data_IF_630586025174
#
_entry.id   IF_630586025174
#
_cell.length_a   1.000
_cell.length_b   1.000
_cell.length_c   1.000
_cell.angle_alpha   90.00
_cell.angle_beta   90.00
_cell.angle_gamma   90.00
#
_symmetry.space_group_name_H-M   'P 1'
#
loop_
_entity.id
_entity.type
_entity.pdbx_description
1 polymer ?
#
# COMPACT_ATOMS: atom_id res chain seq x y z
N UNK A 1 -6.52 8.81 -2.24
CA UNK A 1 -6.06 9.21 -1.70
C UNK A 1 -4.60 8.98 -2.47
N UNK A 2 -4.00 10.19 -2.28
CA UNK A 2 -2.57 10.47 -2.98
C UNK A 2 -1.57 9.30 -2.45
N UNK A 3 -0.53 9.22 -2.83
CA UNK A 3 0.22 8.20 -2.22
C UNK A 3 1.33 8.48 -2.18
N UNK A 4 2.77 8.43 -0.99
CA UNK A 4 3.95 9.37 -1.02
C UNK A 4 4.51 8.05 -0.60
N UNK A 5 5.92 7.97 -0.78
CA UNK A 5 7.22 7.17 -0.18
C UNK A 5 8.36 8.53 -0.07
N UNK A 6 8.68 8.09 1.31
CA UNK A 6 9.79 9.31 2.13
C UNK A 6 11.01 7.73 2.12
N UNK A 7 11.88 8.26 1.91
CA UNK A 7 12.97 7.18 1.91
C UNK A 7 14.20 7.74 3.03
N UNK A 8 13.29 7.48 4.38
CA UNK A 8 14.67 8.50 5.73
C UNK A 8 15.99 8.05 5.29
N UNK A 9 16.63 8.63 5.39
CA UNK A 9 18.39 8.63 5.43
C UNK A 9 18.91 9.36 6.36
N UNK A 10 20.06 8.32 7.27
CA UNK A 10 20.97 8.94 8.30
C UNK A 10 19.98 8.80 9.57
N UNK A 11 20.22 9.99 10.32
CA UNK A 11 19.95 9.94 11.54
C UNK A 11 18.31 10.60 11.95
N UNK A 12 17.43 9.61 12.36
CA UNK A 12 16.33 9.85 12.85
C UNK A 12 16.15 10.86 14.11
N UNK A 13 17.00 12.31 14.09
CA UNK A 13 16.88 13.35 15.05
C UNK A 13 15.51 14.24 14.86
N UNK A 14 15.64 14.97 15.66
CA UNK A 14 14.63 16.64 15.66
C UNK A 14 14.99 16.88 14.15
N UNK A 15 16.13 17.19 13.82
CA UNK A 15 15.97 17.83 12.22
C UNK A 15 15.72 16.93 11.07
N UNK A 16 15.63 15.94 11.20
CA UNK A 16 15.16 14.78 10.36
C UNK A 16 13.56 14.38 10.51
N UNK A 17 13.01 14.91 11.64
CA UNK A 17 12.00 14.70 12.12
C UNK A 17 10.46 16.10 11.59
N UNK A 18 11.44 17.11 12.21
CA UNK A 18 10.94 18.62 11.28
C UNK A 18 10.98 18.32 9.78
N UNK A 19 12.20 18.27 8.94
CA UNK A 19 11.74 18.13 7.57
C UNK A 19 10.61 17.41 7.05
N UNK A 20 10.44 16.07 7.41
CA UNK A 20 9.01 15.35 7.14
C UNK A 20 8.45 16.03 7.90
N UNK A 21 7.92 16.64 8.98
CA UNK A 21 6.55 17.19 9.34
C UNK A 21 6.24 18.47 7.95
N UNK A 22 7.12 19.04 8.22
CA UNK A 22 7.28 20.24 7.42
C UNK A 22 6.56 20.25 5.81
N UNK A 23 7.36 19.21 5.04
CA UNK A 23 6.98 18.34 3.72
C UNK A 23 5.48 18.04 3.84
N UNK A 24 4.87 17.34 5.43
CA UNK A 24 3.45 16.37 4.80
C UNK A 24 2.63 18.09 5.23
N UNK A 25 2.81 18.78 6.02
CA UNK A 25 2.56 20.36 5.93
C UNK A 25 2.14 20.86 4.69
N UNK A 26 3.20 21.06 4.06
CA UNK A 26 3.29 21.32 2.11
C UNK A 26 2.35 20.86 1.85
N UNK A 27 2.00 19.48 1.95
CA UNK A 27 1.07 18.55 1.35
C UNK A 27 -0.37 18.13 1.90
N UNK A 28 -0.47 19.12 2.87
CA UNK A 28 -1.89 18.61 3.85
C UNK A 28 -3.04 19.22 3.07
N UNK A 29 -3.69 19.57 1.63
CA UNK A 29 -4.07 19.71 0.86
C UNK A 29 -5.69 18.64 1.14
N UNK A 30 -5.01 17.86 0.99
CA UNK A 30 -5.76 16.15 0.24
C UNK A 30 -4.87 15.50 1.21
N UNK A 31 -5.82 14.85 2.00
CA UNK A 31 -4.81 13.18 2.79
C UNK A 31 -3.99 12.15 2.00
N UNK A 32 -3.53 11.52 2.53
CA UNK A 32 -2.77 10.69 2.02
C UNK A 32 -2.31 9.76 2.39
N UNK A 33 -1.67 8.86 1.95
CA UNK A 33 -1.31 6.77 1.68
C UNK A 33 0.15 7.26 2.18
N UNK A 34 1.07 7.47 3.38
CA UNK A 34 2.73 7.82 3.33
C UNK A 34 3.04 6.63 4.08
N UNK A 35 4.28 6.33 2.91
CA UNK A 35 4.92 5.02 3.25
C UNK A 35 6.29 5.88 3.99
N UNK A 36 6.45 5.22 5.29
CA UNK A 36 8.18 5.88 5.58
C UNK A 36 9.45 4.50 5.46
N UNK A 37 10.15 4.97 4.71
CA UNK A 37 10.91 3.97 4.44
C UNK A 37 12.11 4.17 5.27
N UNK A 38 12.46 3.42 6.06
CA UNK A 38 13.40 3.51 7.00
C UNK A 38 14.98 2.49 6.97
N UNK A 39 14.93 1.76 5.75
CA UNK A 39 16.01 1.21 5.13
C UNK A 39 17.43 2.03 4.97
N UNK A 40 17.39 3.57 5.06
CA UNK A 40 18.41 4.28 4.72
C UNK A 40 18.89 4.76 6.17
N UNK A 41 18.31 4.88 7.37
CA UNK A 41 18.59 5.42 8.65
C UNK A 41 19.80 4.54 9.58
N UNK A 42 20.74 4.86 10.37
CA UNK A 42 21.62 4.94 11.00
C UNK A 42 21.46 5.03 12.57
N UNK A 43 20.54 5.76 12.60
CA UNK A 43 20.46 5.56 13.61
C UNK A 43 18.79 6.20 14.72
N UNK A 44 18.52 6.45 15.62
CA UNK A 44 16.89 7.39 15.72
C UNK A 44 17.09 7.62 17.43
N UNK A 45 16.51 8.65 17.22
CA UNK A 45 16.65 9.55 18.57
C UNK A 45 15.41 9.70 19.37
N UNK A 46 15.34 10.01 20.71
CA UNK A 46 13.77 10.19 21.26
C UNK A 46 13.19 11.10 20.55
N UNK A 47 13.53 12.42 20.27
CA UNK A 47 13.08 13.15 19.24
C UNK A 47 12.47 13.10 18.47
N UNK A 48 13.43 12.61 17.06
CA UNK A 48 12.70 12.43 15.83
C UNK A 48 11.98 11.01 15.84
N UNK A 49 11.80 10.23 16.89
CA UNK A 49 10.89 9.17 17.05
C UNK A 49 9.30 9.71 17.63
N UNK A 50 9.65 10.53 18.59
CA UNK A 50 8.60 11.49 19.17
C UNK A 50 8.12 12.22 17.76
N UNK A 51 8.39 12.82 17.04
CA UNK A 51 7.81 13.31 15.69
C UNK A 51 7.07 12.53 14.86
N UNK A 52 7.63 11.38 14.44
CA UNK A 52 7.00 10.41 14.01
C UNK A 52 5.41 9.86 14.74
N UNK A 53 5.50 9.63 15.79
CA UNK A 53 4.41 9.44 17.09
C UNK A 53 3.29 10.04 16.61
N UNK A 54 3.62 11.45 16.34
CA UNK A 54 2.70 12.52 16.48
C UNK A 54 2.08 12.81 15.13
N UNK A 55 2.51 12.40 13.51
CA UNK A 55 2.02 12.36 12.67
C UNK A 55 0.49 11.91 12.74
N UNK A 56 0.18 10.49 13.05
CA UNK A 56 -1.62 10.68 12.84
C UNK A 56 -2.37 11.47 13.51
N UNK A 57 -1.71 12.03 14.84
CA UNK A 57 -2.83 12.79 15.20
C UNK A 57 -2.85 14.23 14.63
N UNK A 58 -1.38 15.17 13.99
CA UNK A 58 -1.86 15.84 13.46
C UNK A 58 -2.29 15.74 11.94
N UNK A 59 -2.05 14.47 11.40
CA UNK A 59 -2.85 13.91 9.87
C UNK A 59 -3.92 13.04 10.38
N UNK A 60 -5.00 12.86 10.84
CA UNK A 60 -5.66 12.27 11.28
C UNK A 60 -6.67 11.81 10.06
N UNK A 61 -7.10 12.41 8.36
CA UNK A 61 -7.44 11.67 8.03
C UNK A 61 -6.02 11.22 6.90
N UNK A 62 -5.16 11.40 7.04
CA UNK A 62 -4.13 10.42 6.26
C UNK A 62 -3.83 9.00 6.82
N UNK A 63 -2.87 8.48 6.13
CA UNK A 63 -2.50 7.13 6.50
C UNK A 63 -0.84 7.16 6.82
N UNK A 64 0.13 6.14 7.80
CA UNK A 64 0.90 6.20 7.35
C UNK A 64 1.59 4.30 8.04
N UNK A 65 2.82 4.29 7.50
CA UNK A 65 2.96 2.82 7.53
C UNK A 65 4.91 3.28 7.59
N UNK A 66 5.53 2.49 8.22
CA UNK A 66 7.07 2.45 8.15
C UNK A 66 7.03 0.95 7.79
N UNK A 67 8.34 1.17 7.17
CA UNK A 67 9.01 -0.44 6.62
C UNK A 67 10.52 -0.48 6.79
N UNK A 68 10.92 -1.57 6.76
CA UNK A 68 12.84 -1.83 6.78
C UNK A 68 13.44 -1.48 7.73
N UNK A 69 13.15 -1.14 9.34
CA UNK A 69 13.87 -0.63 9.94
C UNK A 69 14.99 -1.20 10.30
N UNK A 70 16.56 -0.82 10.61
CA UNK A 70 17.49 -1.83 10.59
C UNK A 70 17.05 -2.49 12.23
N UNK A 71 18.27 -3.10 12.18
CA UNK A 71 18.10 -4.09 13.52
C UNK A 71 19.09 -2.76 14.53
N UNK A 72 18.51 -3.15 15.78
CA UNK A 72 18.76 -2.43 16.99
C UNK A 72 18.36 -0.29 16.73
N UNK A 73 17.84 -0.42 15.46
CA UNK A 73 17.09 0.94 15.75
C UNK A 73 15.91 1.34 16.25
N UNK A 74 15.33 1.51 17.40
CA UNK A 74 14.16 1.30 18.23
C UNK A 74 13.54 2.49 17.93
N UNK A 75 12.41 2.28 16.74
CA UNK A 75 11.30 3.09 16.56
C UNK A 75 9.91 3.11 17.60
N UNK A 76 10.14 3.75 18.79
CA UNK A 76 9.29 3.17 19.21
C UNK A 76 7.91 4.37 19.31
N UNK A 77 6.96 3.07 18.67
CA UNK A 77 5.64 3.92 18.20
C UNK A 77 5.05 2.90 19.65
N UNK A 78 4.90 3.70 20.82
CA UNK A 78 3.79 3.36 22.16
C UNK A 78 2.14 3.92 21.51
N UNK A 79 1.44 2.76 22.30
CA UNK A 79 -0.03 3.37 22.58
C UNK A 79 -1.06 2.62 20.88
N UNK A 80 -2.34 3.28 20.96
CA UNK A 80 -3.23 2.24 19.97
C UNK A 80 -3.68 3.15 18.75
N UNK A 81 -3.14 4.29 18.83
CA UNK A 81 -3.24 5.50 17.69
C UNK A 81 -1.55 5.59 16.67
N UNK A 82 -1.07 3.83 16.75
CA UNK A 82 0.45 3.69 16.38
C UNK A 82 0.31 3.94 14.61
N UNK A 83 1.56 4.32 13.90
CA UNK A 83 1.95 4.15 12.52
C UNK A 83 2.42 2.74 12.94
N UNK A 84 2.09 1.90 12.23
CA UNK A 84 2.35 0.42 11.76
C UNK A 84 4.01 0.36 11.34
N UNK A 85 5.05 -0.62 11.81
CA UNK A 85 5.69 -1.03 11.55
C UNK A 85 6.07 -2.19 10.56
N UNK A 86 6.12 -2.11 9.33
CA UNK A 86 6.51 -3.77 8.32
C UNK A 86 8.03 -3.98 8.34
N UNK A 87 8.43 -5.25 8.07
CA UNK A 87 9.88 -5.81 7.80
C UNK A 87 10.45 -5.55 6.42
N UNK A 88 9.36 -5.01 5.65
CA UNK A 88 9.39 -4.84 3.71
C UNK A 88 8.10 -4.11 3.46
N UNK A 89 8.56 -3.38 2.46
CA UNK A 89 8.21 -2.14 1.42
C UNK A 89 6.34 -2.86 0.85
N UNK A 90 6.59 -3.75 0.28
CA UNK A 90 5.52 -4.35 -0.05
C UNK A 90 4.32 -4.54 0.98
N UNK A 91 4.56 -5.60 2.44
CA UNK A 91 3.64 -5.41 3.82
C UNK A 91 3.02 -3.65 3.89
N UNK A 92 4.08 -2.91 3.95
CA UNK A 92 3.56 -1.47 4.30
C UNK A 92 2.58 -1.14 3.42
N UNK A 93 3.24 -1.55 1.80
CA UNK A 93 1.97 -1.11 1.29
C UNK A 93 0.67 -1.60 0.95
N UNK A 94 0.46 -2.81 1.34
CA UNK A 94 -0.51 -3.68 1.21
C UNK A 94 -1.47 -3.10 2.73
N UNK A 95 -0.74 -3.06 3.99
CA UNK A 95 -1.44 -2.44 4.82
C UNK A 95 -2.05 -0.48 4.94
N UNK A 96 -1.52 0.22 4.29
CA UNK A 96 -1.64 1.39 3.41
C UNK A 96 -2.81 1.45 2.89
N UNK A 97 -3.45 0.51 1.98
CA UNK A 97 -4.01 0.08 0.98
C UNK A 97 -5.51 -0.47 1.57
N UNK A 98 -5.25 -1.21 2.91
CA UNK A 98 -6.10 -2.09 3.42
C UNK A 98 -7.44 -1.25 4.05
N UNK A 99 -7.86 0.03 3.69
CA UNK A 99 -8.70 0.42 4.20
C UNK A 99 -9.60 1.75 3.95
N UNK A 100 -9.75 1.88 2.15
CA UNK A 100 -10.62 2.55 1.77
C UNK A 100 -11.87 1.94 1.60
N UNK A 101 -12.87 2.18 2.50
CA UNK A 101 -14.58 2.12 2.45
C UNK A 101 -14.60 1.80 0.69
N UNK A 102 -14.89 0.88 0.05
CA UNK A 102 -14.92 1.17 -1.28
C UNK A 102 -13.45 0.83 -2.15
N UNK A 103 -12.75 -0.17 -2.02
CA UNK A 103 -12.23 -0.69 -2.93
C UNK A 103 -10.87 -2.29 -2.59
N UNK A 104 -11.73 -3.19 -3.04
CA UNK A 104 -11.05 -4.41 -1.67
C UNK A 104 -10.32 -5.28 -2.99
N UNK A 105 -9.07 -5.09 -2.68
CA UNK A 105 -7.68 -5.88 -3.21
C UNK A 105 -7.43 -6.56 -2.25
N UNK A 106 -8.09 -6.89 -1.49
CA UNK A 106 -7.99 -8.65 -1.14
C UNK A 106 -6.69 -9.20 -1.71
N UNK A 107 -5.59 -10.04 -0.80
CA UNK A 107 -5.40 -11.25 -1.68
C UNK A 107 -5.75 -11.58 -2.97
N UNK A 108 -4.83 -12.26 -3.29
CA UNK A 108 -4.81 -13.11 -4.55
C UNK A 108 -5.81 -14.35 -4.79
N UNK A 109 -6.99 -14.07 -4.12
CA UNK A 109 -7.75 -14.79 -4.21
C UNK A 109 -8.19 -15.24 -5.55
N UNK A 110 -7.58 -16.37 -6.18
CA UNK A 110 -7.54 -16.68 -7.76
C UNK A 110 -9.53 -17.30 -7.66
N UNK A 111 -10.11 -15.67 -8.48
CA UNK A 111 -11.60 -15.85 -9.22
C UNK A 111 -12.07 -17.24 -10.01
N UNK A 112 -12.82 -17.49 -9.97
CA UNK A 112 -13.63 -18.82 -10.30
C UNK A 112 -14.56 -18.14 -11.62
N UNK A 113 -14.36 -17.85 -13.00
CA UNK A 113 -14.92 -17.57 -14.08
C UNK A 113 -15.57 -18.62 -14.65
N UNK A 114 -16.57 -18.46 -15.56
CA UNK A 114 -17.13 -19.27 -16.67
C UNK A 114 -16.61 -18.39 -18.28
N UNK A 115 -15.69 -19.40 -18.92
CA UNK A 115 -15.74 -19.46 -20.16
C UNK A 115 -17.00 -18.84 -20.62
N UNK A 116 -17.24 -17.80 -21.38
CA UNK A 116 -18.41 -17.06 -21.98
C UNK A 116 -18.74 -18.46 -23.37
N UNK A 117 -18.14 -19.15 -23.79
CA UNK A 117 -17.85 -20.02 -25.28
C UNK A 117 -18.14 -21.81 -24.34
N UNK A 118 -17.93 -22.40 -23.55
CA UNK A 118 -17.94 -23.72 -23.17
C UNK A 118 -17.91 -23.94 -21.88
N UNK A 119 -18.34 -22.95 -21.20
CA UNK A 119 -18.80 -22.57 -19.60
C UNK A 119 -17.56 -23.85 -18.92
N UNK A 120 -16.55 -23.88 -18.78
CA UNK A 120 -15.59 -24.59 -18.22
C UNK A 120 -15.18 -23.17 -16.85
N UNK A 121 -14.98 -24.08 -16.17
CA UNK A 121 -14.53 -23.10 -14.72
C UNK A 121 -13.07 -22.66 -14.74
N UNK A 122 -12.53 -21.69 -15.03
CA UNK A 122 -11.55 -20.78 -15.43
C UNK A 122 -11.29 -19.90 -13.88
N UNK A 123 -9.93 -19.82 -13.50
CA UNK A 123 -9.49 -19.36 -12.42
C UNK A 123 -8.23 -18.39 -12.68
N UNK A 124 -8.87 -17.00 -12.16
CA UNK A 124 -8.56 -15.97 -12.93
C UNK A 124 -8.05 -14.74 -11.80
N UNK A 125 -6.44 -14.28 -11.66
CA UNK A 125 -6.13 -13.37 -10.94
C UNK A 125 -6.39 -11.99 -11.40
N UNK A 126 -6.58 -11.58 -12.83
CA UNK A 126 -6.43 -10.48 -12.96
C UNK A 126 -8.00 -9.32 -13.56
N UNK A 127 -8.43 -8.64 -14.16
CA UNK A 127 -9.13 -8.14 -15.24
C UNK A 127 -8.21 -8.48 -16.80
N UNK A 128 -8.36 -8.75 -17.85
CA UNK A 128 -7.59 -8.42 -19.00
C UNK A 128 -8.25 -9.74 -19.90
N UNK A 129 -7.37 -9.77 -21.36
CA UNK A 129 -7.62 -10.95 -22.22
C UNK A 129 -7.09 -12.11 -21.92
N UNK A 130 -7.88 -13.62 -21.58
CA UNK A 130 -7.95 -14.76 -21.59
C UNK A 130 -8.13 -15.62 -22.57
N UNK A 131 -7.26 -16.66 -22.34
CA UNK A 131 -7.59 -18.06 -23.78
C UNK A 131 -8.16 -19.09 -22.63
N UNK A 132 -9.74 -19.79 -22.84
CA UNK A 132 -9.75 -21.07 -22.41
C UNK A 132 -8.72 -21.92 -23.00
N UNK A 133 -8.52 -23.09 -21.87
CA UNK A 133 -7.59 -23.88 -22.05
C UNK A 133 -8.15 -25.11 -22.91
N UNK A 134 -9.90 -25.35 -22.92
CA UNK A 134 -10.50 -26.52 -22.79
C UNK A 134 -11.16 -26.00 -24.50
N UNK A 135 -11.95 -24.74 -25.09
CA UNK A 135 -12.13 -25.20 -26.26
C UNK A 135 -11.08 -23.67 -26.98
N UNK A 136 -10.32 -22.85 -26.70
CA UNK A 136 -9.44 -22.64 -27.04
C UNK A 136 -9.82 -20.97 -27.52
N UNK A 137 -10.85 -20.85 -26.91
CA UNK A 137 -11.66 -19.06 -27.32
C UNK A 137 -10.79 -18.03 -26.65
N UNK A 138 -11.00 -17.15 -26.95
CA UNK A 138 -10.12 -16.00 -26.17
C UNK A 138 -10.89 -15.08 -26.06
N UNK A 139 -11.41 -14.36 -24.88
CA UNK A 139 -12.57 -13.70 -24.40
C UNK A 139 -11.58 -12.64 -23.29
N UNK A 140 -12.41 -11.94 -22.92
CA UNK A 140 -12.00 -10.66 -22.22
C UNK A 140 -12.81 -10.81 -20.51
N UNK A 141 -12.07 -10.65 -19.65
CA UNK A 141 -12.61 -10.40 -18.54
C UNK A 141 -12.38 -9.04 -17.46
N UNK A 142 -14.23 -8.56 -17.33
CA UNK A 142 -13.92 -6.85 -16.77
C UNK A 142 -13.46 -6.76 -15.23
N UNK A 143 -12.86 -5.81 -14.44
CA UNK A 143 -12.60 -5.76 -13.32
C UNK A 143 -14.27 -5.98 -12.24
N UNK A 144 -15.04 -6.25 -12.20
CA UNK A 144 -16.62 -6.45 -12.35
C UNK A 144 -16.43 -8.43 -12.39
N UNK A 145 -15.51 -8.93 -13.17
CA UNK A 145 -15.57 -10.30 -12.96
C UNK A 145 -16.34 -10.66 -14.22
N UNK A 146 -16.75 -10.01 -15.00
CA UNK A 146 -17.98 -10.16 -15.74
C UNK A 146 -16.97 -10.38 -17.37
N UNK A 147 -17.27 -12.19 -17.67
CA UNK A 147 -16.83 -12.45 -19.06
C UNK A 147 -17.43 -11.83 -19.95
N UNK A 148 -16.57 -11.33 -21.53
CA UNK A 148 -17.29 -10.79 -22.53
C UNK A 148 -16.42 -12.20 -23.62
N UNK A 149 -17.27 -12.64 -24.37
CA UNK A 149 -16.99 -12.99 -25.17
C UNK A 149 -15.69 -12.38 -26.60
N UNK A 150 -15.40 -11.23 -26.39
CA UNK A 150 -14.67 -10.91 -27.33
C UNK A 150 -13.17 -10.40 -26.67
N UNK A 151 -12.51 -9.77 -27.34
CA UNK A 151 -11.09 -9.24 -26.95
C UNK A 151 -11.08 -7.99 -27.21
N UNK A 152 -10.12 -7.02 -25.95
CA UNK A 152 -10.14 -5.58 -25.99
C UNK A 152 -8.75 -5.40 -26.56
N UNK A 153 -8.80 -4.89 -27.68
CA UNK A 153 -7.66 -3.91 -27.74
C UNK A 153 -7.02 -3.12 -26.50
N UNK A 154 -6.03 -3.81 -25.54
CA UNK A 154 -5.74 -3.15 -24.26
C UNK A 154 -4.18 -2.34 -24.75
#
# INVERSE_FOLDING_TARGET
MKEIIINLQGDLDFKLGEIILSKLEELSEAPRRVLLDASGLESATLEGTSILNQLPERFPNSKFAICSVPTGIEISVKGEDKISVFSDRDSAKLHLNANSKGEVSSFIEDILVHCPVCFHLLKIRISGNYGCPVCHSKFFVTKDWRTSAFERLL
#
